data_IF_501484627598
#
_entry.id   IF_501484627598
#
_cell.length_a   1.000
_cell.length_b   1.000
_cell.length_c   1.000
_cell.angle_alpha   90.00
_cell.angle_beta   90.00
_cell.angle_gamma   90.00
#
_symmetry.space_group_name_H-M   'P 1'
#
loop_
_entity.id
_entity.type
_entity.pdbx_description
1 polymer ?
#
# COMPACT_ATOMS: atom_id res chain seq x y z
N UNK A 1 3.75 22.16 2.87
CA UNK A 1 2.49 20.75 2.50
C UNK A 1 2.70 21.24 0.92
N UNK A 2 2.98 20.66 -0.38
CA UNK A 2 3.15 20.97 -1.17
C UNK A 2 2.15 19.92 -2.36
N UNK A 3 2.02 18.98 -1.68
CA UNK A 3 0.83 17.92 -2.23
C UNK A 3 -0.76 17.92 -1.98
N UNK A 4 -0.69 18.70 -0.53
CA UNK A 4 -2.30 18.75 -0.20
C UNK A 4 -3.22 19.50 -1.23
N UNK A 5 -2.50 20.60 -1.85
CA UNK A 5 -3.73 21.28 -2.57
C UNK A 5 -3.84 20.41 -4.16
N UNK A 6 -2.75 19.82 -4.91
CA UNK A 6 -3.32 18.92 -6.01
C UNK A 6 -3.79 18.01 -5.79
N UNK A 7 -3.88 17.28 -4.41
CA UNK A 7 -4.80 16.34 -3.68
C UNK A 7 -6.47 16.42 -3.46
N UNK A 8 -6.33 17.49 -3.09
CA UNK A 8 -7.76 18.35 -2.58
C UNK A 8 -8.57 18.66 -4.16
N UNK A 9 -7.81 18.85 -4.99
CA UNK A 9 -7.86 19.39 -6.62
C UNK A 9 -8.52 18.53 -7.57
N UNK A 10 -8.20 16.84 -6.57
CA UNK A 10 -7.94 16.03 -8.37
C UNK A 10 -8.75 14.31 -7.18
N UNK A 11 -8.76 14.30 -5.97
CA UNK A 11 -10.10 13.71 -4.99
C UNK A 11 -11.27 14.38 -4.87
N UNK A 12 -12.74 14.10 -5.31
CA UNK A 12 -13.73 14.55 -4.78
C UNK A 12 -14.29 13.99 -3.59
N UNK A 13 -14.47 15.19 -2.89
CA UNK A 13 -14.71 14.89 -1.34
C UNK A 13 -16.53 14.96 -1.26
N UNK A 14 -17.14 14.13 -0.92
CA UNK A 14 -18.66 14.36 -1.00
C UNK A 14 -19.37 14.61 0.14
N UNK A 15 -18.87 14.81 1.64
CA UNK A 15 -18.69 15.06 2.71
C UNK A 15 -19.58 16.50 2.99
N UNK A 16 -20.65 16.41 3.45
CA UNK A 16 -21.65 17.82 3.74
C UNK A 16 -20.94 18.58 3.91
N UNK A 17 -20.14 18.38 5.61
CA UNK A 17 -18.84 19.65 5.87
C UNK A 17 -17.98 20.13 5.25
N UNK A 18 -17.30 19.59 3.99
CA UNK A 18 -16.41 19.82 3.05
C UNK A 18 -16.87 20.26 1.90
N UNK A 19 -17.95 19.92 1.59
CA UNK A 19 -18.51 20.39 0.25
C UNK A 19 -18.10 21.36 -0.30
N UNK A 20 -17.82 21.57 -1.47
CA UNK A 20 -17.62 22.51 -2.46
C UNK A 20 -17.39 22.33 -3.91
N UNK A 21 -18.74 22.66 -4.17
CA UNK A 21 -19.33 23.01 -6.23
C UNK A 21 -17.85 23.00 -6.87
N UNK A 22 -17.14 24.08 -6.70
CA UNK A 22 -15.86 24.42 -6.99
C UNK A 22 -14.81 22.92 -7.37
N UNK A 23 -14.59 22.62 -6.15
CA UNK A 23 -13.50 21.77 -5.78
C UNK A 23 -14.31 20.62 -6.10
N UNK A 24 -15.59 19.74 -6.41
CA UNK A 24 -15.96 18.93 -6.88
C UNK A 24 -16.15 19.00 -8.60
N UNK A 25 -15.71 20.19 -9.18
CA UNK A 25 -15.75 20.39 -10.11
C UNK A 25 -14.34 20.35 -11.05
N UNK A 26 -13.85 20.76 -10.04
CA UNK A 26 -11.97 21.07 -10.36
C UNK A 26 -11.47 19.36 -10.26
N UNK A 27 -11.91 18.83 -9.59
CA UNK A 27 -11.26 17.35 -9.03
C UNK A 27 -12.21 16.12 -10.24
N UNK A 28 -13.32 16.32 -10.54
CA UNK A 28 -13.72 15.89 -11.90
C UNK A 28 -13.16 16.45 -13.38
N UNK A 29 -12.79 17.33 -13.30
CA UNK A 29 -11.89 17.76 -14.32
C UNK A 29 -10.56 17.22 -14.60
N UNK A 30 -9.48 17.53 -13.02
CA UNK A 30 -8.03 17.97 -13.16
C UNK A 30 -7.81 15.59 -12.63
N UNK A 31 -8.99 14.98 -12.72
CA UNK A 31 -8.67 13.58 -12.28
C UNK A 31 -7.99 12.98 -13.54
N UNK A 32 -8.71 12.88 -14.90
CA UNK A 32 -8.83 12.20 -15.85
C UNK A 32 -6.79 12.66 -16.35
N UNK A 33 -6.43 13.79 -15.87
CA UNK A 33 -5.12 14.61 -16.34
C UNK A 33 -3.90 13.76 -15.60
N UNK A 34 -4.30 13.59 -14.11
CA UNK A 34 -3.42 13.26 -13.57
C UNK A 34 -3.53 11.70 -13.89
N UNK A 35 -4.56 11.13 -14.42
CA UNK A 35 -4.33 9.49 -14.17
C UNK A 35 -3.59 9.18 -15.84
N UNK A 36 -3.66 10.58 -16.76
CA UNK A 36 -3.04 10.67 -18.09
C UNK A 36 -1.42 10.57 -17.77
N UNK A 37 -1.13 11.83 -17.00
CA UNK A 37 0.15 12.00 -16.43
C UNK A 37 0.99 10.90 -15.70
N UNK A 38 0.62 10.17 -14.83
CA UNK A 38 0.81 8.97 -14.69
C UNK A 38 0.97 7.53 -15.38
N UNK A 39 0.11 7.32 -16.42
CA UNK A 39 0.16 6.39 -17.49
C UNK A 39 1.44 6.86 -18.85
N UNK A 40 1.60 7.99 -18.87
CA UNK A 40 2.70 8.63 -19.52
C UNK A 40 4.37 8.46 -18.90
N UNK A 41 4.45 8.65 -17.63
CA UNK A 41 5.21 8.28 -16.98
C UNK A 41 5.98 7.50 -16.90
N UNK A 42 4.96 6.58 -16.75
CA UNK A 42 5.28 4.75 -16.53
C UNK A 42 5.70 4.05 -17.67
N UNK A 43 5.01 4.47 -19.56
CA UNK A 43 5.59 3.89 -20.27
C UNK A 43 6.72 4.32 -21.16
N UNK A 44 7.85 5.40 -20.81
CA UNK A 44 9.28 5.76 -20.48
C UNK A 44 9.62 5.39 -21.69
N UNK A 45 9.00 5.74 -22.67
CA UNK A 45 9.30 6.33 -24.02
C UNK A 45 8.48 6.12 -25.08
N UNK A 46 7.21 7.14 -25.17
CA UNK A 46 6.30 7.33 -25.81
C UNK A 46 6.87 8.45 -26.65
N UNK A 47 6.97 7.95 -27.96
CA UNK A 47 7.05 9.29 -29.03
C UNK A 47 5.92 10.74 -28.77
N UNK A 48 7.00 11.67 -28.72
CA UNK A 48 6.19 13.02 -28.11
C UNK A 48 5.02 12.85 -28.10
N UNK A 49 4.33 12.70 -29.52
CA UNK A 49 3.00 12.64 -30.07
C UNK A 49 2.21 12.17 -29.90
N UNK A 50 2.29 10.84 -29.10
CA UNK A 50 1.28 9.74 -28.64
C UNK A 50 1.23 10.11 -27.20
N UNK A 51 2.18 10.65 -26.94
CA UNK A 51 2.07 11.41 -24.87
C UNK A 51 1.13 13.25 -25.02
N UNK A 52 1.20 13.62 -26.01
CA UNK A 52 0.29 15.00 -26.66
C UNK A 52 -1.31 14.46 -26.76
N UNK A 53 -1.01 13.22 -27.40
CA UNK A 53 -2.88 12.78 -27.91
C UNK A 53 -3.52 12.15 -26.85
N UNK A 54 -2.63 11.28 -25.58
CA UNK A 54 -3.11 10.77 -24.03
C UNK A 54 -3.88 12.01 -23.92
N UNK A 55 -2.94 12.93 -23.29
CA UNK A 55 -3.06 14.27 -22.67
C UNK A 55 -4.46 14.75 -23.25
N UNK A 56 -4.25 14.95 -24.65
CA UNK A 56 -5.90 15.60 -25.19
C UNK A 56 -7.05 14.45 -25.36
N UNK A 57 -7.05 13.47 -25.27
CA UNK A 57 -8.20 12.57 -24.31
C UNK A 57 -8.62 12.73 -23.22
N UNK A 58 -7.58 13.01 -22.25
CA UNK A 58 -7.67 13.29 -20.79
C UNK A 58 -8.30 14.69 -20.88
N UNK A 59 -7.90 15.31 -21.11
CA UNK A 59 -8.17 16.88 -21.22
C UNK A 59 -9.49 17.11 -21.64
N UNK A 60 -10.29 16.39 -22.70
CA UNK A 60 -11.51 16.51 -23.13
C UNK A 60 -12.50 15.56 -22.21
N UNK A 61 -12.08 14.29 -21.82
CA UNK A 61 -13.04 13.47 -20.70
C UNK A 61 -13.29 14.11 -19.59
N UNK A 62 -12.03 15.44 -19.11
CA UNK A 62 -11.73 15.86 -17.72
C UNK A 62 -12.96 17.23 -17.76
N UNK A 63 -12.66 17.53 -19.27
CA UNK A 63 -13.99 19.01 -19.34
C UNK A 63 -15.33 18.04 -19.82
N UNK A 64 -15.81 17.20 -20.50
CA UNK A 64 -17.19 16.50 -20.20
C UNK A 64 -17.37 15.97 -18.87
N UNK A 65 -16.42 15.62 -17.96
CA UNK A 65 -16.42 15.32 -16.55
C UNK A 65 -16.95 16.28 -15.84
N UNK A 66 -16.12 17.82 -16.10
CA UNK A 66 -16.14 18.80 -15.18
C UNK A 66 -17.85 19.36 -15.90
N UNK A 67 -18.09 19.48 -16.98
CA UNK A 67 -19.12 20.20 -17.48
C UNK A 67 -20.71 19.05 -16.70
N UNK A 68 -20.58 17.70 -16.39
CA UNK A 68 -21.43 16.84 -15.95
C UNK A 68 -21.76 17.43 -14.44
N UNK A 69 -20.32 17.35 -13.84
CA UNK A 69 -20.45 18.16 -12.55
C UNK A 69 -21.13 19.21 -11.75
N UNK A 70 -21.21 20.15 -13.41
CA UNK A 70 -21.62 21.30 -13.26
C UNK A 70 -23.08 21.31 -13.19
N UNK A 71 -23.16 20.38 -14.11
CA UNK A 71 -24.96 20.01 -14.06
C UNK A 71 -25.75 19.44 -13.36
N UNK A 72 -24.98 18.18 -12.42
CA UNK A 72 -25.37 17.43 -11.54
C UNK A 72 -25.51 18.16 -10.15
N UNK A 73 -25.02 19.03 -9.82
CA UNK A 73 -23.94 19.16 -8.56
C UNK A 73 -25.16 21.07 -8.35
N UNK A 74 -26.08 20.91 -7.39
CA UNK A 74 -26.50 21.92 -6.37
C UNK A 74 -26.12 22.79 -5.70
N UNK A 75 -26.79 23.98 -4.92
CA UNK A 75 -25.26 24.67 -4.55
C UNK A 75 -24.70 24.55 -2.67
N UNK A 76 -25.65 23.94 -2.11
CA UNK A 76 -25.56 23.64 -0.74
C UNK A 76 -25.35 22.05 -0.54
N UNK A 77 -25.71 20.98 -1.09
CA UNK A 77 -25.88 19.49 -1.18
C UNK A 77 -25.03 18.89 -2.11
N UNK A 78 -24.18 17.64 -1.41
CA UNK A 78 -23.84 16.72 -2.69
C UNK A 78 -24.96 16.03 -3.26
N UNK A 79 -24.41 15.44 -4.69
CA UNK A 79 -25.71 14.98 -4.95
C UNK A 79 -25.65 13.64 -4.77
N UNK A 80 -27.37 13.84 -4.39
CA UNK A 80 -27.98 12.74 -3.81
C UNK A 80 -28.57 11.16 -4.92
N UNK A 81 -28.46 11.65 -6.18
CA UNK A 81 -28.94 10.65 -7.52
C UNK A 81 -28.06 10.38 -7.53
N UNK A 82 -26.60 10.69 -7.98
CA UNK A 82 -25.47 10.65 -8.12
C UNK A 82 -24.51 10.09 -7.66
N UNK A 83 -24.62 9.44 -6.23
CA UNK A 83 -23.53 9.96 -5.13
C UNK A 83 -22.13 8.63 -5.71
N UNK A 84 -22.88 7.08 -6.26
CA UNK A 84 -22.05 6.16 -6.79
C UNK A 84 -20.93 6.36 -7.30
N UNK A 85 -21.40 7.36 -8.94
CA UNK A 85 -19.76 7.97 -9.16
C UNK A 85 -18.78 8.48 -8.26
N UNK A 86 -19.56 9.53 -7.54
CA UNK A 86 -18.51 10.83 -6.89
C UNK A 86 -17.50 9.84 -5.53
N UNK A 87 -18.31 8.71 -5.28
CA UNK A 87 -18.09 7.59 -4.52
C UNK A 87 -16.85 6.43 -4.96
N UNK A 88 -17.03 6.09 -6.34
CA UNK A 88 -16.25 5.54 -6.38
C UNK A 88 -15.46 6.62 -7.21
N UNK A 89 -15.47 7.82 -7.74
CA UNK A 89 -14.06 8.75 -8.51
C UNK A 89 -13.51 9.04 -7.29
N UNK A 90 -14.05 9.01 -6.21
CA UNK A 90 -13.20 9.69 -4.62
C UNK A 90 -12.35 8.47 -4.33
N UNK A 91 -12.70 7.01 -4.30
CA UNK A 91 -11.81 6.24 -4.50
C UNK A 91 -10.56 5.80 -4.98
N UNK A 92 -11.45 5.76 -6.21
CA UNK A 92 -9.93 5.40 -7.09
C UNK A 92 -8.96 6.82 -7.21
N UNK A 93 -9.36 7.58 -6.76
CA UNK A 93 -7.81 8.84 -7.10
C UNK A 93 -7.59 8.44 -5.92
N UNK A 94 -8.16 8.58 -4.12
CA UNK A 94 -7.64 8.05 -3.10
C UNK A 94 -6.33 6.74 -3.37
N UNK A 95 -6.73 5.90 -4.07
CA UNK A 95 -5.87 5.00 -4.30
C UNK A 95 -4.60 4.98 -5.53
N UNK A 96 -5.41 6.00 -6.47
CA UNK A 96 -4.04 6.54 -7.30
C UNK A 96 -2.71 7.64 -6.31
N UNK A 97 -3.70 8.62 -5.05
CA UNK A 97 -2.82 9.48 -4.47
C UNK A 97 -1.77 8.20 -3.54
N UNK A 98 -2.54 7.57 -3.36
CA UNK A 98 -1.66 6.61 -2.22
C UNK A 98 -0.29 5.90 -3.11
N UNK A 99 -0.76 5.46 -4.34
CA UNK A 99 0.41 4.84 -5.15
C UNK A 99 1.14 5.80 -5.68
N UNK A 100 1.23 7.13 -5.86
CA UNK A 100 2.33 8.09 -6.15
C UNK A 100 2.74 8.57 -4.86
N UNK A 101 2.52 8.49 -3.83
CA UNK A 101 2.82 9.01 -2.39
C UNK A 101 3.81 7.63 -2.15
N UNK A 102 3.51 6.46 -2.25
CA UNK A 102 4.44 4.92 -2.16
C UNK A 102 5.54 5.08 -2.98
N UNK A 103 5.44 5.48 -4.14
CA UNK A 103 6.12 5.59 -5.52
C UNK A 103 7.76 6.78 -4.92
N UNK A 104 7.12 7.41 -4.55
CA UNK A 104 8.20 8.72 -4.09
C UNK A 104 8.93 8.53 -2.92
N UNK A 105 8.03 7.63 -1.98
CA UNK A 105 8.43 7.29 -0.43
C UNK A 105 9.50 6.35 -0.70
N UNK A 106 9.62 5.31 -2.07
CA UNK A 106 10.69 4.08 -2.23
C UNK A 106 11.70 5.04 -2.85
N UNK A 107 11.08 6.09 -3.78
CA UNK A 107 12.27 6.87 -4.45
C UNK A 107 13.68 7.55 -3.89
N UNK A 108 12.84 7.93 -2.72
CA UNK A 108 13.19 8.63 -1.47
C UNK A 108 14.05 7.86 -0.23
N UNK A 109 13.38 7.19 0.14
CA UNK A 109 14.06 6.05 0.51
C UNK A 109 15.18 5.09 -0.01
N UNK A 110 15.63 5.06 -1.46
CA UNK A 110 16.42 4.13 -2.21
C UNK A 110 17.31 5.21 -2.41
N UNK A 111 17.41 6.67 -2.36
CA UNK A 111 18.23 7.87 -2.31
C UNK A 111 19.12 7.62 -1.06
N UNK A 112 18.36 7.61 0.14
CA UNK A 112 18.65 7.73 1.48
C UNK A 112 19.47 6.44 1.29
N UNK A 113 19.34 5.41 0.84
CA UNK A 113 19.85 4.21 1.17
C UNK A 113 21.11 4.01 0.12
N UNK A 114 21.27 4.81 -0.71
CA UNK A 114 22.39 5.47 -1.71
C UNK A 114 23.67 6.92 -0.85
N UNK A 115 22.99 7.69 -0.76
CA UNK A 115 23.88 7.97 0.52
C UNK A 115 24.57 7.72 1.79
N UNK A 116 23.68 6.78 2.10
CA UNK A 116 24.28 5.90 3.54
C UNK A 116 24.74 4.87 3.41
N UNK A 117 25.16 4.33 1.93
CA UNK A 117 25.65 3.39 1.73
C UNK A 117 25.03 1.77 2.28
N UNK A 118 23.35 2.01 2.31
CA UNK A 118 23.00 0.88 2.91
C UNK A 118 22.25 0.63 1.44
N UNK A 119 22.07 -0.95 1.27
CA UNK A 119 21.34 -1.45 -0.04
C UNK A 119 19.74 -1.21 0.28
N UNK A 120 19.19 -0.95 -0.78
CA UNK A 120 17.70 -0.63 -0.47
C UNK A 120 17.21 -2.27 -0.26
N UNK A 121 17.50 -3.18 -0.59
CA UNK A 121 17.03 -4.57 -0.13
C UNK A 121 16.91 -4.43 1.71
N UNK A 122 17.73 -4.11 2.35
CA UNK A 122 17.64 -3.89 4.01
C UNK A 122 16.72 -2.82 4.28
N UNK A 123 16.31 -1.61 3.63
CA UNK A 123 15.59 -0.62 3.54
C UNK A 123 14.65 -0.88 3.62
N UNK A 124 13.86 -1.89 2.04
CA UNK A 124 12.70 -2.46 2.29
C UNK A 124 12.55 -3.31 3.22
N UNK A 125 13.11 -3.73 3.80
CA UNK A 125 12.65 -5.15 4.85
C UNK A 125 12.89 -4.54 6.19
N UNK A 126 13.29 -3.28 6.15
CA UNK A 126 13.44 -2.67 8.00
C UNK A 126 12.38 -1.75 7.79
N UNK A 127 12.87 -0.21 7.18
CA UNK A 127 11.73 0.62 7.22
C UNK A 127 10.25 0.51 6.39
N UNK A 128 10.50 -0.01 5.54
CA UNK A 128 9.14 0.32 4.74
C UNK A 128 8.29 -1.22 5.22
N UNK A 129 8.97 -2.06 5.61
CA UNK A 129 8.28 -3.42 6.53
C UNK A 129 7.72 -2.84 7.40
N UNK A 130 8.86 -2.57 8.66
CA UNK A 130 8.41 -1.74 10.03
C UNK A 130 6.95 -0.67 9.58
N UNK A 131 7.43 0.39 8.68
CA UNK A 131 6.56 1.64 8.39
C UNK A 131 4.92 1.19 7.81
N UNK A 132 4.56 -0.23 7.32
CA UNK A 132 3.19 -0.72 6.88
C UNK A 132 2.83 -1.37 8.05
N UNK A 133 3.38 -1.36 9.13
CA UNK A 133 2.87 -2.75 10.30
C UNK A 133 3.11 -2.09 11.75
N UNK A 134 3.65 -0.54 11.91
CA UNK A 134 3.80 -0.34 12.74
C UNK A 134 2.20 0.66 13.61
N UNK A 135 1.18 1.19 13.01
CA UNK A 135 0.48 1.17 12.53
C UNK A 135 -0.73 0.29 13.57
N UNK A 136 -0.56 -0.94 12.65
CA UNK A 136 -1.02 -2.65 13.13
C UNK A 136 -0.51 -2.58 14.31
N UNK A 137 0.64 -2.73 14.73
CA UNK A 137 1.14 -3.31 15.91
C UNK A 137 0.69 -2.41 17.33
N UNK A 138 0.74 -1.02 17.16
CA UNK A 138 0.05 -0.28 17.91
C UNK A 138 -1.56 -0.54 18.25
N UNK A 139 -2.20 -0.96 17.14
CA UNK A 139 -3.62 -0.97 17.19
C UNK A 139 -3.53 -2.73 17.88
N UNK A 140 -3.08 -3.83 17.35
CA UNK A 140 -3.34 -4.92 18.28
C UNK A 140 -2.79 -4.86 19.90
N UNK A 141 -1.55 -3.79 19.68
CA UNK A 141 -1.05 -3.82 21.50
C UNK A 141 -1.97 -3.30 22.39
N UNK A 142 -3.16 -2.45 21.82
CA UNK A 142 -3.79 -1.36 22.22
C UNK A 142 -5.23 -2.18 22.82
N UNK A 143 -5.46 -3.00 21.73
CA UNK A 143 -6.60 -4.10 21.73
C UNK A 143 -5.67 -5.05 22.95
N UNK A 144 -5.24 -5.28 22.55
CA UNK A 144 -4.50 -6.64 23.76
C UNK A 144 -4.16 -6.31 25.16
N UNK A 145 -3.80 -5.00 25.63
CA UNK A 145 -3.79 -4.08 27.02
C UNK A 145 -5.38 -3.54 27.63
N UNK A 146 -5.97 -2.81 26.55
CA UNK A 146 -7.18 -2.02 26.87
C UNK A 146 -8.64 -2.89 26.64
N UNK A 147 -8.66 -3.94 25.60
CA UNK A 147 -9.70 -4.65 25.11
C UNK A 147 -10.27 -5.09 26.27
N UNK A 148 -11.64 -5.78 26.27
CA UNK A 148 -11.67 -6.58 27.35
C UNK A 148 -11.87 -8.05 26.94
N UNK A 149 -12.33 -9.08 27.89
CA UNK A 149 -11.77 -9.98 27.93
C UNK A 149 -11.45 -10.78 26.87
N UNK A 150 -12.08 -10.57 25.53
CA UNK A 150 -11.29 -11.18 24.09
C UNK A 150 -10.24 -10.24 23.70
N UNK A 151 -10.17 -8.90 24.10
CA UNK A 151 -9.07 -8.02 23.32
C UNK A 151 -7.78 -8.17 22.75
N UNK A 152 -6.98 -9.85 23.32
CA UNK A 152 -6.31 -10.28 23.27
C UNK A 152 -5.98 -11.56 21.93
N UNK A 153 -7.33 -12.12 22.07
CA UNK A 153 -7.89 -12.82 21.00
C UNK A 153 -7.96 -11.74 19.57
N UNK A 154 -8.72 -10.82 19.52
CA UNK A 154 -8.89 -9.84 18.22
C UNK A 154 -7.64 -9.54 18.06
N UNK A 155 -6.79 -8.67 18.77
CA UNK A 155 -5.01 -8.49 18.72
C UNK A 155 -4.61 -9.46 17.81
N UNK A 156 -4.64 -11.13 18.17
CA UNK A 156 -3.82 -12.07 17.24
C UNK A 156 -4.41 -12.19 16.06
N UNK A 157 -5.92 -12.34 15.61
CA UNK A 157 -6.50 -12.52 14.84
C UNK A 157 -5.95 -11.31 13.60
N UNK A 158 -6.09 -9.91 14.18
CA UNK A 158 -5.77 -8.85 13.11
C UNK A 158 -4.07 -9.14 12.82
N UNK A 159 -2.96 -9.73 13.59
CA UNK A 159 -1.97 -9.62 13.35
C UNK A 159 -1.61 -10.90 12.71
N UNK A 160 -2.62 -11.95 12.12
CA UNK A 160 -2.40 -12.77 11.43
C UNK A 160 -3.49 -12.78 9.92
N UNK A 161 -4.52 -12.02 10.22
CA UNK A 161 -5.58 -11.48 9.09
C UNK A 161 -5.17 -10.69 7.90
N UNK A 162 -4.08 -9.98 8.58
CA UNK A 162 -3.33 -8.64 7.84
C UNK A 162 -2.08 -9.01 6.79
N UNK A 163 -1.25 -9.75 6.78
CA UNK A 163 -0.25 -10.59 6.70
C UNK A 163 -0.78 -11.62 5.63
N UNK A 164 -1.60 -12.30 6.17
CA UNK A 164 -2.26 -13.21 5.43
C UNK A 164 -3.02 -12.50 3.51
N UNK A 165 -4.20 -11.75 4.29
CA UNK A 165 -4.52 -10.69 3.16
C UNK A 165 -3.93 -9.97 2.49
N UNK A 166 -2.62 -9.35 2.70
CA UNK A 166 -1.29 -8.24 1.64
C UNK A 166 -0.53 -9.82 1.16
N UNK A 167 -0.54 -10.99 1.89
CA UNK A 167 0.24 -11.79 0.72
C UNK A 167 -0.69 -12.50 -0.45
N UNK A 168 -1.86 -12.59 0.23
CA UNK A 168 -3.30 -13.30 -0.99
C UNK A 168 -3.37 -12.21 -1.89
N UNK A 169 -3.65 -11.52 -1.63
CA UNK A 169 -4.69 -9.90 -2.51
C UNK A 169 -3.42 -9.18 -3.02
N UNK A 170 -2.85 -8.90 -2.36
CA UNK A 170 -1.30 -7.92 -2.63
C UNK A 170 -0.63 -8.11 -3.32
N UNK A 171 0.12 -9.11 -3.00
CA UNK A 171 1.34 -10.15 -3.65
C UNK A 171 0.75 -10.91 -5.03
N UNK A 172 -0.68 -11.86 -4.74
CA UNK A 172 -1.28 -12.74 -5.72
C UNK A 172 -1.74 -12.07 -6.54
N UNK A 173 -2.44 -11.30 -6.56
CA UNK A 173 -3.19 -9.80 -7.75
C UNK A 173 -1.56 -9.35 -8.45
N UNK A 174 -0.86 -8.95 -7.81
CA UNK A 174 0.55 -8.38 -8.71
C UNK A 174 1.06 -9.11 -9.46
N UNK A 175 1.34 -10.10 -8.72
CA UNK A 175 1.52 -11.51 -9.76
C UNK A 175 0.90 -11.61 -11.11
N UNK A 176 -0.71 -11.85 -10.48
CA UNK A 176 -1.06 -11.82 -11.86
C UNK A 176 -1.32 -11.03 -12.72
N UNK A 177 -1.23 -9.50 -12.76
CA UNK A 177 -1.03 -8.82 -13.35
C UNK A 177 -0.07 -8.49 -14.43
N UNK A 178 1.22 -8.99 -13.27
CA UNK A 178 2.68 -9.15 -13.72
C UNK A 178 2.81 -9.94 -14.96
N UNK A 179 2.50 -11.48 -14.60
CA UNK A 179 2.59 -12.36 -15.65
C UNK A 179 1.05 -12.20 -16.62
N UNK A 180 0.27 -11.75 -16.47
CA UNK A 180 -0.60 -10.71 -17.75
C UNK A 180 -0.25 -9.95 -18.26
N UNK A 181 0.44 -9.10 -18.10
CA UNK A 181 1.32 -8.04 -18.63
C UNK A 181 2.60 -8.16 -19.83
N UNK A 182 3.49 -9.42 -18.81
CA UNK A 182 4.40 -9.65 -19.78
C UNK A 182 4.11 -11.04 -20.68
N UNK A 183 3.46 -11.21 -20.98
CA UNK A 183 2.49 -11.95 -22.48
C UNK A 183 3.22 -12.01 -23.55
N UNK A 184 3.76 -12.71 -24.55
CA UNK A 184 3.55 -14.26 -24.48
C UNK A 184 5.28 -14.69 -23.57
N UNK A 185 5.75 -13.55 -23.16
CA UNK A 185 7.01 -14.41 -22.18
C UNK A 185 6.56 -14.35 -20.83
N UNK A 186 7.20 -15.64 -20.67
CA UNK A 186 6.90 -16.21 -19.12
C UNK A 186 7.61 -14.73 -18.55
N UNK A 187 6.36 -14.73 -17.00
CA UNK A 187 7.44 -14.03 -15.74
C UNK A 187 8.03 -14.58 -15.25
N UNK A 188 9.42 -14.30 -15.21
CA UNK A 188 10.33 -15.26 -14.42
C UNK A 188 10.80 -14.66 -12.73
N UNK A 189 10.06 -15.20 -11.92
CA UNK A 189 10.05 -15.07 -10.15
C UNK A 189 11.54 -14.94 -10.10
N UNK A 190 11.91 -14.01 -9.71
CA UNK A 190 13.80 -13.49 -8.99
C UNK A 190 13.75 -14.52 -7.79
N UNK A 191 14.28 -15.69 -7.73
CA UNK A 191 14.76 -16.54 -6.61
C UNK A 191 15.98 -16.25 -5.99
N UNK A 192 16.07 -15.49 -5.54
CA UNK A 192 17.17 -14.71 -4.37
C UNK A 192 17.26 -16.06 -3.05
N UNK A 193 18.90 -16.25 -3.11
CA UNK A 193 18.71 -16.55 -1.31
C UNK A 193 18.11 -16.27 -0.30
N UNK A 194 17.74 -14.88 -0.38
CA UNK A 194 16.73 -13.73 0.76
C UNK A 194 15.52 -14.40 0.87
N UNK A 195 14.94 -14.72 -0.42
CA UNK A 195 13.40 -15.02 0.05
C UNK A 195 13.26 -16.32 0.90
N UNK A 196 14.56 -17.63 0.65
CA UNK A 196 14.18 -18.60 1.26
C UNK A 196 14.27 -18.44 2.63
N UNK A 197 14.72 -17.35 3.40
CA UNK A 197 15.52 -17.24 4.94
C UNK A 197 14.36 -16.95 5.21
N UNK A 198 13.66 -16.15 4.47
CA UNK A 198 12.19 -15.14 4.77
C UNK A 198 11.30 -16.30 5.38
N UNK A 199 10.91 -16.91 4.05
CA UNK A 199 10.19 -18.29 4.27
C UNK A 199 10.29 -18.84 5.25
N UNK A 200 11.20 -19.27 5.57
CA UNK A 200 12.15 -20.42 6.14
C UNK A 200 12.10 -19.79 7.93
N UNK A 201 12.14 -18.22 8.27
CA UNK A 201 11.68 -17.69 9.62
C UNK A 201 10.38 -17.77 9.59
N UNK A 202 9.19 -17.70 8.39
CA UNK A 202 7.73 -17.08 8.50
C UNK A 202 7.28 -18.76 8.98
N UNK A 203 7.93 -19.95 8.15
CA UNK A 203 7.40 -20.64 8.23
C UNK A 203 7.83 -21.17 9.95
N UNK A 204 8.72 -20.87 10.46
CA UNK A 204 9.82 -21.41 11.86
C UNK A 204 8.73 -20.64 12.82
N UNK A 205 8.30 -19.39 12.65
CA UNK A 205 7.69 -18.50 13.78
C UNK A 205 6.15 -19.25 13.59
N UNK A 206 5.10 -19.56 12.28
CA UNK A 206 3.97 -20.13 12.42
C UNK A 206 3.84 -21.66 12.79
N UNK A 207 5.11 -22.91 12.63
CA UNK A 207 5.53 -24.12 13.70
C UNK A 207 5.34 -23.84 14.97
N UNK A 208 6.55 -22.61 15.32
CA UNK A 208 6.05 -22.38 16.74
C UNK A 208 4.88 -22.68 17.27
N UNK A 209 3.97 -21.46 16.95
CA UNK A 209 2.73 -21.10 17.31
C UNK A 209 1.52 -22.20 17.03
N UNK A 210 1.97 -23.38 16.32
CA UNK A 210 1.13 -24.41 16.03
C UNK A 210 1.58 -25.42 17.08
N UNK A 211 3.11 -25.51 17.72
CA UNK A 211 3.08 -26.40 18.42
C UNK A 211 3.06 -25.58 19.77
N UNK A 212 3.02 -24.49 20.21
CA UNK A 212 2.53 -24.30 21.75
C UNK A 212 1.38 -24.05 21.98
N UNK A 213 0.67 -23.79 20.60
CA UNK A 213 -0.49 -23.01 21.05
C UNK A 213 -1.51 -24.36 21.44
N UNK A 214 -1.76 -25.48 20.73
CA UNK A 214 -2.29 -26.33 21.47
C UNK A 214 -1.76 -27.06 23.05
N UNK A 215 -0.43 -27.22 23.18
CA UNK A 215 0.41 -27.41 24.51
C UNK A 215 -0.48 -26.81 25.91
N UNK A 216 -1.03 -25.51 25.70
CA UNK A 216 -1.56 -24.15 26.45
C UNK A 216 -3.22 -24.41 26.15
N UNK A 217 -3.68 -25.15 25.90
CA UNK A 217 -5.10 -24.96 25.43
C UNK A 217 -5.36 -23.84 25.01
N UNK A 218 -5.22 -23.85 23.68
CA UNK A 218 -5.43 -22.31 22.81
C UNK A 218 -5.40 -21.37 23.82
N UNK A 219 -4.59 -21.41 24.88
CA UNK A 219 -4.29 -19.88 25.40
C UNK A 219 -3.45 -19.41 25.12
N UNK A 220 -3.30 -17.84 24.82
CA UNK A 220 -2.04 -17.17 24.76
C UNK A 220 -1.51 -16.54 26.14
N UNK A 221 -0.04 -17.20 25.79
CA UNK A 221 1.02 -17.33 26.95
C UNK A 221 1.86 -16.59 26.96
N UNK A 222 3.08 -15.79 27.90
CA UNK A 222 4.22 -15.20 27.61
C UNK A 222 5.30 -16.20 26.51
N UNK A 223 5.26 -17.52 27.23
CA UNK A 223 6.17 -18.53 25.80
C UNK A 223 6.00 -18.23 24.96
N UNK A 224 4.51 -18.52 24.02
CA UNK A 224 4.12 -17.96 22.95
C UNK A 224 5.16 -16.74 22.37
N UNK A 225 4.66 -15.67 23.31
CA UNK A 225 4.87 -14.10 22.60
C UNK A 225 6.82 -13.91 22.75
N UNK A 226 6.85 -14.57 23.42
CA UNK A 226 8.99 -14.88 23.76
C UNK A 226 9.15 -15.53 22.43
N UNK A 227 8.80 -16.54 22.37
CA UNK A 227 8.87 -17.19 21.31
C UNK A 227 9.21 -16.70 20.12
N UNK A 228 7.90 -15.99 19.56
CA UNK A 228 7.68 -15.46 18.34
C UNK A 228 8.57 -13.72 18.51
N UNK A 229 8.95 -13.62 19.44
CA UNK A 229 9.75 -12.44 19.54
C UNK A 229 11.54 -12.95 18.94
N UNK A 230 11.78 -13.78 19.63
CA UNK A 230 13.23 -14.35 19.74
C UNK A 230 13.54 -14.56 18.22
N UNK A 231 12.55 -15.37 17.71
CA UNK A 231 12.66 -15.88 15.94
C UNK A 231 12.44 -14.54 14.99
N UNK A 232 11.76 -13.50 15.25
CA UNK A 232 11.85 -12.28 14.77
C UNK A 232 13.26 -11.33 15.07
N UNK A 233 13.55 -11.26 16.09
CA UNK A 233 14.58 -11.07 16.39
C UNK A 233 16.34 -11.55 15.75
N UNK A 234 16.30 -12.56 15.93
CA UNK A 234 17.09 -13.86 15.49
C UNK A 234 17.21 -13.26 13.94
N UNK A 235 16.08 -13.35 13.11
CA UNK A 235 16.10 -13.41 11.84
C UNK A 235 16.42 -11.90 11.35
N UNK A 236 15.85 -11.00 12.31
CA UNK A 236 16.16 -9.50 12.09
C UNK A 236 18.31 -9.25 12.23
N UNK A 237 18.78 -9.79 13.30
CA UNK A 237 19.99 -9.99 13.51
C UNK A 237 20.97 -10.48 12.16
N UNK A 238 20.38 -12.00 12.02
CA UNK A 238 20.94 -12.79 10.61
C UNK A 238 21.05 -11.66 9.03
N UNK A 239 19.58 -10.82 8.83
CA UNK A 239 19.59 -10.16 7.74
C UNK A 239 20.14 -8.72 7.98
N UNK A 240 20.24 -8.66 8.72
CA UNK A 240 21.30 -7.21 9.07
C UNK A 240 22.60 -7.54 9.34
N UNK A 241 23.32 -9.01 9.97
CA UNK A 241 24.78 -9.23 9.72
C UNK A 241 24.94 -9.12 8.07
N UNK A 242 24.31 -10.55 7.62
CA UNK A 242 24.49 -10.49 5.96
C UNK A 242 24.63 -9.20 4.96
N UNK A 243 23.27 -8.32 5.31
CA UNK A 243 23.67 -6.99 4.55
C UNK A 243 24.75 -6.16 5.10
N UNK A 244 25.24 -5.76 6.00
CA UNK A 244 26.89 -5.70 6.81
C UNK A 244 27.77 -6.06 6.03
N UNK A 245 27.64 -7.09 5.25
CA UNK A 245 29.11 -7.91 4.80
C UNK A 245 29.31 -8.34 5.60
N UNK A 246 28.98 -8.50 6.89
CA UNK A 246 29.81 -9.60 7.81
C UNK A 246 29.71 -11.18 8.14
N UNK A 247 28.71 -11.67 7.23
CA UNK A 247 28.50 -12.84 6.87
C UNK A 247 28.57 -12.97 5.60
N UNK A 248 29.59 -13.53 4.55
CA UNK A 248 29.47 -13.86 3.65
C UNK A 248 28.97 -15.24 3.61
N UNK A 249 27.23 -15.63 3.04
CA UNK A 249 27.01 -16.20 2.62
C UNK A 249 26.43 -16.49 1.40
#
# INVERSE_FOLDING_TARGET
MPLFLPRRLTIPDVSEERWSRTYAVASASLAPLLVASLWNSKRGGIGTKEGITVYLYAGLGGLVLGTLALHTTKKPSPPKTALFPWLAGGFLMSVLWTYIIAEELVGLLVSVGYVLGISPGILGLTVLAWGNSVGDLIANLAMAMNGSRDGAQIAISGCYAGPIFNTLAGLGLSLVVSAWTSRPEPFEIPVVPAVFEILGFMIGGLLWALLILPRKDMRLDRVLGIGLLAIYLCFLSLRLSQSLGIMHA
#
